data_IF_188266926794
#
_entry.id   IF_188266926794
#
_cell.length_a   1.000
_cell.length_b   1.000
_cell.length_c   1.000
_cell.angle_alpha   90.00
_cell.angle_beta   90.00
_cell.angle_gamma   90.00
#
_symmetry.space_group_name_H-M   'P 1'
#
loop_
_entity.id
_entity.type
_entity.pdbx_description
1 polymer ?
#
# COMPACT_ATOMS: atom_id res chain seq x y z
N UNK A 1 1.60 -3.30 10.84
CA UNK A 1 2.64 -3.48 11.18
C UNK A 1 3.23 -3.75 9.11
N UNK A 2 4.68 -3.22 9.10
CA UNK A 2 5.19 -3.57 7.73
C UNK A 2 5.23 -5.12 7.51
N UNK A 3 5.54 -5.93 6.14
CA UNK A 3 5.76 -7.26 6.30
C UNK A 3 7.26 -7.62 6.23
N UNK A 4 8.34 -6.58 6.51
CA UNK A 4 9.71 -6.85 6.38
C UNK A 4 10.07 -7.33 7.52
N UNK A 5 8.75 -6.13 8.79
CA UNK A 5 9.06 -6.43 10.16
C UNK A 5 8.75 -7.81 11.20
N UNK A 6 8.95 -8.02 11.90
CA UNK A 6 8.96 -9.09 13.02
C UNK A 6 8.49 -8.51 13.86
N UNK A 7 8.10 -7.33 14.48
CA UNK A 7 7.11 -6.86 15.70
C UNK A 7 6.00 -5.61 15.01
N UNK A 8 5.30 -5.60 16.15
CA UNK A 8 5.07 -6.39 17.06
C UNK A 8 4.54 -7.94 16.99
N UNK A 9 4.29 -8.56 15.88
CA UNK A 9 3.65 -10.06 15.74
C UNK A 9 5.20 -10.39 14.39
N UNK A 10 5.19 -11.86 15.14
CA UNK A 10 5.84 -12.11 14.39
C UNK A 10 5.29 -13.13 13.45
N UNK A 11 5.49 -13.42 12.30
CA UNK A 11 4.96 -14.19 11.05
C UNK A 11 5.86 -15.00 10.31
N UNK A 12 5.58 -15.91 9.70
CA UNK A 12 5.77 -16.76 8.22
C UNK A 12 6.40 -16.12 7.18
N UNK A 13 5.43 -15.08 6.99
CA UNK A 13 5.50 -13.96 5.40
C UNK A 13 6.83 -13.47 5.29
N UNK A 14 7.44 -14.23 5.27
CA UNK A 14 9.12 -13.55 4.76
C UNK A 14 9.79 -14.13 3.41
N UNK A 15 9.33 -14.22 2.48
CA UNK A 15 9.62 -14.88 1.47
C UNK A 15 9.21 -13.97 0.47
N UNK A 16 9.88 -12.71 -0.25
CA UNK A 16 9.11 -11.97 -1.13
C UNK A 16 8.39 -12.61 -2.70
N UNK A 17 8.50 -13.83 -2.75
CA UNK A 17 8.18 -14.67 -3.99
C UNK A 17 6.47 -15.00 -3.69
N UNK A 18 5.68 -14.52 -1.84
CA UNK A 18 4.87 -14.52 -1.77
C UNK A 18 3.78 -12.86 -2.11
N UNK A 19 4.78 -11.81 -2.45
CA UNK A 19 4.52 -10.76 -2.71
C UNK A 19 4.74 -10.45 -4.25
N UNK A 20 3.74 -9.53 -5.22
CA UNK A 20 3.88 -9.12 -5.93
C UNK A 20 5.08 -7.92 -6.51
N UNK A 21 5.38 -7.44 -4.84
CA UNK A 21 6.45 -6.42 -4.69
C UNK A 21 8.26 -7.26 -4.90
N UNK A 22 9.03 -6.72 -5.51
CA UNK A 22 9.96 -7.61 -5.79
C UNK A 22 10.78 -7.53 -4.43
N UNK A 23 10.62 -7.11 -3.22
CA UNK A 23 10.93 -6.88 -2.00
C UNK A 23 10.01 -6.94 -1.33
N UNK A 24 10.03 -7.76 0.12
CA UNK A 24 9.56 -7.03 1.53
C UNK A 24 9.13 -5.87 2.05
N UNK A 25 10.28 -4.92 1.34
CA UNK A 25 10.32 -3.50 2.38
C UNK A 25 9.12 -2.64 1.17
N UNK A 26 9.49 -2.97 -0.20
CA UNK A 26 8.28 -2.49 -1.11
C UNK A 26 7.53 -2.89 -0.70
N UNK A 27 6.51 -3.88 -0.60
CA UNK A 27 5.39 -4.57 0.17
C UNK A 27 4.62 -3.80 1.03
N UNK A 28 5.75 -3.12 2.16
CA UNK A 28 5.57 -2.22 2.95
C UNK A 28 4.62 -2.35 4.39
N UNK A 29 2.86 -2.33 4.47
CA UNK A 29 2.32 -2.45 5.26
C UNK A 29 1.03 -2.31 4.77
N UNK A 30 1.00 -2.90 3.07
CA UNK A 30 -0.11 -2.51 2.38
C UNK A 30 -0.92 -3.75 2.64
N UNK A 31 -2.42 -3.93 2.23
CA UNK A 31 -2.88 -5.01 2.21
C UNK A 31 -2.69 -5.83 1.59
N UNK A 32 -2.82 -7.27 1.70
CA UNK A 32 -1.90 -8.74 0.91
C UNK A 32 -3.19 -10.04 0.92
N UNK A 33 -2.97 -10.85 0.20
CA UNK A 33 -3.75 -11.97 0.76
C UNK A 33 -2.80 -12.94 0.12
N UNK A 34 -1.73 -13.41 0.72
CA UNK A 34 -1.29 -14.76 0.62
C UNK A 34 -1.14 -16.10 0.62
N UNK A 35 -1.91 -16.26 1.47
CA UNK A 35 -3.14 -17.54 2.19
C UNK A 35 -4.02 -17.52 1.28
N UNK A 36 -4.66 -17.09 0.33
CA UNK A 36 -5.40 -16.70 -0.29
C UNK A 36 -6.85 -17.34 0.27
N UNK A 37 -7.02 -16.07 1.62
CA UNK A 37 -7.99 -15.98 2.50
C UNK A 37 -9.43 -16.13 1.72
N UNK A 38 -10.50 -16.70 2.23
CA UNK A 38 -11.77 -16.25 1.57
C UNK A 38 -12.37 -14.56 1.78
N UNK A 39 -11.64 -14.41 3.08
CA UNK A 39 -12.56 -13.57 3.53
C UNK A 39 -11.82 -12.18 2.96
N UNK A 40 -10.67 -12.11 2.22
CA UNK A 40 -10.23 -11.38 1.14
C UNK A 40 -8.58 -10.64 1.70
N UNK A 41 -7.97 -9.69 1.26
CA UNK A 41 -6.44 -9.32 1.36
C UNK A 41 -6.71 -8.61 3.10
N UNK A 42 -5.66 -8.58 4.03
CA UNK A 42 -5.77 -8.34 5.46
C UNK A 42 -4.06 -7.80 5.72
N UNK A 43 -3.97 -7.28 6.70
CA UNK A 43 -2.34 -6.89 6.93
C UNK A 43 -2.31 -6.92 8.53
N UNK A 44 -1.30 -7.04 8.94
CA UNK A 44 -1.02 -7.19 10.47
C UNK A 44 -0.87 -5.77 11.11
N UNK A 45 -1.64 -5.74 12.18
CA UNK A 45 -1.89 -3.98 13.22
C UNK A 45 -0.59 -3.73 13.72
N UNK A 46 -0.33 -2.72 13.97
CA UNK A 46 0.49 -2.68 15.27
C UNK A 46 0.17 -2.08 16.40
N UNK A 47 -1.01 -2.93 17.01
CA UNK A 47 -1.69 -3.13 18.40
C UNK A 47 -1.02 -4.68 18.57
N UNK A 48 -0.77 -5.25 19.59
CA UNK A 48 0.14 -6.27 20.57
C UNK A 48 -1.10 -6.90 20.83
N UNK A 49 -2.75 -7.08 20.41
CA UNK A 49 -3.59 -7.31 21.00
C UNK A 49 -4.24 -8.01 19.85
N UNK A 50 -4.00 -7.29 18.61
CA UNK A 50 -4.87 -7.64 17.48
C UNK A 50 -4.22 -7.79 16.05
N UNK A 51 -3.79 -9.09 15.76
CA UNK A 51 -2.71 -9.40 15.32
C UNK A 51 -2.78 -9.34 13.75
N UNK A 52 -4.05 -8.97 12.89
CA UNK A 52 -4.41 -9.00 11.74
C UNK A 52 -5.80 -8.32 11.37
N UNK A 53 -6.02 -7.26 10.73
CA UNK A 53 -7.48 -6.60 10.26
C UNK A 53 -7.63 -7.28 8.87
N UNK A 54 -8.66 -7.23 8.42
CA UNK A 54 -9.15 -7.30 6.82
C UNK A 54 -9.35 -6.09 6.34
N UNK A 55 -9.00 -5.86 5.16
CA UNK A 55 -8.83 -4.75 4.08
C UNK A 55 -9.96 -4.32 3.70
N UNK A 56 -10.90 -3.50 3.80
CA UNK A 56 -12.50 -3.06 3.47
C UNK A 56 -11.95 -2.38 1.66
N UNK A 57 -11.34 -4.05 0.65
CA UNK A 57 -10.86 -3.49 -0.66
C UNK A 57 -12.13 -3.70 -1.35
N UNK A 58 -12.55 -2.82 -1.77
CA UNK A 58 -14.05 -2.61 -3.33
C UNK A 58 -13.40 -4.04 -4.46
N UNK A 59 -14.37 -4.97 -4.60
CA UNK A 59 -14.45 -5.51 -6.18
C UNK A 59 -14.04 -4.96 -7.13
N UNK A 60 -12.94 -5.02 -7.81
CA UNK A 60 -12.72 -4.42 -9.17
C UNK A 60 -13.66 -4.86 -10.48
N UNK A 61 -14.60 -3.40 -10.70
CA UNK A 61 -15.87 -4.05 -11.57
C UNK A 61 -14.89 -4.87 -12.60
N UNK A 62 -14.91 -5.92 -13.15
CA UNK A 62 -15.19 -6.30 -14.26
C UNK A 62 -15.80 -6.16 -15.65
N UNK A 63 -17.12 -5.04 -15.39
CA UNK A 63 -17.64 -5.18 -16.47
C UNK A 63 -18.77 -3.34 -16.02
N UNK A 64 -17.79 -2.30 -15.83
CA UNK A 64 -18.18 -1.53 -15.70
C UNK A 64 -17.96 -0.49 -16.75
N UNK A 65 -19.07 -0.97 -17.58
CA UNK A 65 -19.94 0.17 -18.63
C UNK A 65 -20.24 1.13 -17.90
N UNK A 66 -20.24 2.17 -17.35
CA UNK A 66 -20.71 2.98 -16.66
C UNK A 66 -21.60 3.97 -17.46
N UNK A 67 -22.38 4.77 -17.00
CA UNK A 67 -22.34 5.91 -16.18
C UNK A 67 -23.53 4.96 -14.88
N UNK A 68 -23.18 4.85 -13.90
CA UNK A 68 -23.41 4.87 -12.43
C UNK A 68 -23.36 6.07 -11.92
N UNK A 69 -24.19 6.93 -10.94
CA UNK A 69 -23.58 8.20 -10.32
C UNK A 69 -22.39 7.92 -9.32
N UNK A 70 -21.07 8.34 -9.61
CA UNK A 70 -20.54 8.29 -8.34
C UNK A 70 -21.06 9.59 -7.33
N UNK A 71 -21.16 8.50 -6.34
CA UNK A 71 -21.85 9.25 -4.72
C UNK A 71 -20.44 8.76 -3.87
N UNK A 72 -19.49 10.00 -4.87
CA UNK A 72 -18.19 10.18 -3.99
C UNK A 72 -18.63 10.86 -2.56
N UNK A 73 -18.02 10.08 -1.33
CA UNK A 73 -17.83 10.67 -0.34
C UNK A 73 -16.81 12.01 -0.56
N UNK A 74 -17.57 12.96 -0.60
CA UNK A 74 -16.32 14.40 -0.52
C UNK A 74 -15.31 14.55 0.71
N UNK A 75 -14.45 13.62 0.60
CA UNK A 75 -13.34 13.74 1.92
C UNK A 75 -12.95 14.89 1.12
N UNK A 76 -13.31 16.00 1.75
CA UNK A 76 -12.59 17.35 1.79
C UNK A 76 -11.66 17.65 2.58
N UNK A 77 -10.61 17.49 1.94
CA UNK A 77 -9.09 17.35 2.08
C UNK A 77 -8.73 19.00 2.79
N UNK A 78 -8.41 19.16 4.30
CA UNK A 78 -7.60 20.76 3.64
C UNK A 78 -6.68 20.52 3.01
N UNK A 79 -6.24 21.47 2.33
CA UNK A 79 -4.95 21.75 1.43
C UNK A 79 -3.86 21.90 2.31
N UNK A 80 -2.95 21.58 2.63
CA UNK A 80 -1.24 21.63 3.30
C UNK A 80 -0.93 22.43 2.41
N UNK A 81 -0.95 23.87 2.92
CA UNK A 81 -0.26 25.19 2.62
C UNK A 81 0.82 24.94 2.52
N UNK A 82 1.90 24.55 1.59
CA UNK A 82 3.27 24.82 1.53
C UNK A 82 3.93 23.76 2.52
N UNK A 83 4.96 22.93 0.61
CA UNK A 83 6.30 23.50 1.29
C UNK A 83 6.66 22.60 -0.41
N UNK A 84 7.65 23.40 -0.71
CA UNK A 84 8.52 22.96 -2.06
C UNK A 84 9.41 21.60 -1.22
N UNK A 85 8.79 20.90 -2.34
CA UNK A 85 9.94 19.82 -2.60
C UNK A 85 9.99 19.10 -4.05
N UNK A 86 11.34 18.68 -4.44
CA UNK A 86 11.83 18.50 -5.85
C UNK A 86 11.17 17.72 -6.30
N UNK A 87 10.79 17.25 -7.97
CA UNK A 87 10.53 16.78 -8.11
C UNK A 87 11.63 15.44 -8.81
N UNK A 88 11.81 14.10 -8.35
CA UNK A 88 12.90 12.96 -8.67
C UNK A 88 11.92 12.29 -10.11
N UNK A 89 12.54 12.42 -10.85
CA UNK A 89 11.80 12.10 -12.51
C UNK A 89 13.12 10.44 -12.13
N UNK A 90 12.61 8.97 -11.98
CA UNK A 90 13.55 7.89 -12.16
C UNK A 90 13.74 7.70 -13.93
N UNK A 91 14.63 7.84 -14.24
CA UNK A 91 14.78 6.85 -15.40
C UNK A 91 16.04 5.58 -14.81
N UNK A 92 15.62 4.42 -14.73
CA UNK A 92 16.72 3.44 -14.37
C UNK A 92 17.64 3.34 -13.02
N UNK A 93 18.29 3.48 -12.81
CA UNK A 93 18.93 2.35 -11.70
C UNK A 93 20.29 3.90 -11.24
N UNK A 94 19.99 4.72 -11.47
CA UNK A 94 20.98 5.79 -10.62
C UNK A 94 20.40 7.38 -11.14
N UNK A 95 20.80 7.83 -9.78
CA UNK A 95 19.88 9.29 -9.30
C UNK A 95 21.16 10.40 -9.83
N UNK A 96 20.72 11.28 -10.74
CA UNK A 96 22.06 12.57 -11.03
C UNK A 96 21.41 13.46 -10.49
N UNK A 97 22.09 14.20 -9.54
CA UNK A 97 21.88 15.80 -9.13
C UNK A 97 21.75 16.82 -10.53
N UNK A 98 21.10 17.76 -10.64
CA UNK A 98 20.74 18.63 -11.63
C UNK A 98 21.28 20.08 -10.90
N UNK A 99 21.99 20.57 -10.95
CA UNK A 99 21.92 21.48 -10.24
C UNK A 99 21.18 22.85 -11.31
N UNK A 100 20.36 23.57 -10.86
CA UNK A 100 19.41 24.22 -10.96
C UNK A 100 19.78 25.61 -10.96
N UNK A 101 19.98 26.69 -12.12
CA UNK A 101 20.36 27.92 -12.10
C UNK A 101 19.17 28.68 -11.69
#
# INVERSE_FOLDING_TARGET
QRWDSQTPHSHPYVDPALFPDRTLGEASNYCRNPNNDQNGPWCYTIDSLLIKEYCDIPFCDKYATSPSPSTTPSYSTPVPTGTTGSIQTKYGPYYIESLNL
#
